data_IF_863895795912
#
_entry.id   IF_863895795912
#
_cell.length_a   1.000
_cell.length_b   1.000
_cell.length_c   1.000
_cell.angle_alpha   90.00
_cell.angle_beta   90.00
_cell.angle_gamma   90.00
#
_symmetry.space_group_name_H-M   'P 1'
#
loop_
_entity.id
_entity.type
_entity.pdbx_description
1 polymer ?
#
# COMPACT_ATOMS: atom_id res chain seq x y z
N UNK A 1 0.98 12.45 -13.46
CA UNK A 1 1.47 11.72 -12.53
C UNK A 1 1.33 11.48 -11.39
N UNK A 2 1.31 10.74 -10.98
CA UNK A 2 0.59 10.22 -9.64
C UNK A 2 0.78 10.82 -8.31
N UNK A 3 -0.04 11.42 -7.84
CA UNK A 3 0.03 12.36 -6.47
C UNK A 3 0.96 11.07 -5.29
N UNK A 4 0.67 10.44 -5.31
CA UNK A 4 1.25 9.04 -4.72
C UNK A 4 3.08 8.73 -4.91
N UNK A 5 3.56 8.30 -3.29
CA UNK A 5 4.74 8.16 -2.94
C UNK A 5 4.89 7.11 -3.25
N UNK A 6 6.28 6.26 -3.30
CA UNK A 6 6.80 5.08 -2.85
C UNK A 6 7.45 5.30 -1.23
N UNK A 7 7.78 4.46 -0.36
CA UNK A 7 8.00 4.79 0.74
C UNK A 7 9.05 5.34 1.53
N UNK A 8 10.04 5.96 0.46
CA UNK A 8 11.07 6.87 0.42
C UNK A 8 11.32 8.12 -0.29
N UNK A 9 9.86 7.85 -0.82
CA UNK A 9 9.35 9.11 -1.66
C UNK A 9 10.38 9.42 -2.97
N UNK A 10 11.06 8.54 -3.33
CA UNK A 10 12.06 8.72 -4.39
C UNK A 10 11.38 8.47 -5.92
N UNK A 11 10.17 7.55 -5.84
CA UNK A 11 9.46 7.90 -6.79
C UNK A 11 7.65 7.77 -6.58
N UNK A 12 7.20 8.11 -7.95
CA UNK A 12 5.33 8.07 -7.96
C UNK A 12 5.03 6.25 -8.18
N UNK A 13 4.33 6.08 -7.52
CA UNK A 13 3.62 4.93 -7.13
C UNK A 13 2.71 4.29 -9.06
N UNK A 14 2.81 3.63 -9.37
CA UNK A 14 2.37 2.94 -10.57
C UNK A 14 0.53 3.30 -9.94
N UNK A 15 -0.54 3.43 -11.08
CA UNK A 15 -1.56 4.14 -10.91
C UNK A 15 -2.18 2.72 -11.15
N UNK A 16 -1.86 1.75 -11.63
CA UNK A 16 -2.42 0.28 -11.40
C UNK A 16 -2.99 -0.28 -10.50
N UNK A 17 -2.57 0.33 -8.92
CA UNK A 17 -3.15 0.01 -7.94
C UNK A 17 -4.35 0.38 -7.43
N UNK A 18 -5.09 1.52 -8.26
CA UNK A 18 -5.91 2.31 -7.21
C UNK A 18 -6.99 2.75 -8.74
N UNK A 19 -6.84 2.01 -9.70
CA UNK A 19 -7.67 2.24 -11.38
C UNK A 19 -9.21 1.84 -11.69
N UNK A 20 -9.37 1.01 -10.56
CA UNK A 20 -10.49 0.44 -10.70
C UNK A 20 -11.63 0.75 -9.70
N UNK A 21 -11.63 1.66 -8.55
CA UNK A 21 -12.91 2.14 -7.72
C UNK A 21 -12.29 3.34 -6.70
N UNK A 22 -12.31 3.94 -6.40
CA UNK A 22 -12.31 5.25 -5.74
C UNK A 22 -13.34 5.51 -4.47
N UNK A 23 -13.40 5.99 -3.57
CA UNK A 23 -14.38 6.34 -2.78
C UNK A 23 -13.91 7.38 -1.37
N UNK A 24 -14.36 8.26 -1.02
CA UNK A 24 -13.90 9.28 -0.06
C UNK A 24 -14.84 8.78 0.98
N UNK A 25 -14.10 8.32 2.06
CA UNK A 25 -15.27 8.10 3.46
C UNK A 25 -15.97 9.69 4.56
N UNK A 26 -16.85 9.45 5.16
CA UNK A 26 -17.38 10.66 5.91
C UNK A 26 -16.12 11.54 6.63
N UNK A 27 -15.31 10.74 7.04
CA UNK A 27 -14.10 11.46 7.95
C UNK A 27 -13.23 11.85 6.91
N UNK A 28 -12.72 11.86 6.03
CA UNK A 28 -12.50 12.19 4.82
C UNK A 28 -11.15 11.49 4.20
N UNK A 29 -11.12 10.01 4.72
CA UNK A 29 -10.19 8.72 4.57
C UNK A 29 -10.22 8.72 3.10
N UNK A 30 -9.16 8.52 2.03
CA UNK A 30 -9.26 7.72 0.63
C UNK A 30 -9.33 6.48 0.57
N UNK A 31 -10.04 6.13 0.05
CA UNK A 31 -10.06 4.28 -0.12
C UNK A 31 -9.84 4.54 -1.62
N UNK A 32 -8.98 3.60 -2.50
CA UNK A 32 -8.46 3.12 -3.65
C UNK A 32 -8.90 1.15 -3.72
N UNK A 33 -9.34 1.17 -4.84
CA UNK A 33 -10.06 -0.67 -4.87
C UNK A 33 -9.21 -1.26 -6.28
N UNK A 34 -8.23 -1.84 -6.51
CA UNK A 34 -7.57 -2.43 -7.59
C UNK A 34 -8.07 -4.28 -7.79
N UNK A 35 -8.93 -4.35 -8.76
CA UNK A 35 -8.82 -5.95 -8.79
C UNK A 35 -8.33 -6.46 -10.14
N UNK A 36 -6.46 -6.66 -9.84
CA UNK A 36 -5.71 -6.89 -10.38
C UNK A 36 -6.39 -7.70 -11.59
N UNK A 37 -6.15 -7.35 -13.06
CA UNK A 37 -6.39 -8.26 -14.27
C UNK A 37 -5.99 -9.40 -13.85
N UNK A 38 -5.24 -10.01 -13.43
CA UNK A 38 -5.33 -11.47 -13.00
C UNK A 38 -5.73 -11.75 -11.69
N UNK A 39 -6.99 -12.23 -12.09
CA UNK A 39 -8.40 -13.01 -11.44
C UNK A 39 -7.43 -13.91 -10.03
N UNK A 40 -6.35 -14.38 -10.22
CA UNK A 40 -5.74 -15.14 -9.38
C UNK A 40 -5.12 -14.51 -7.99
N UNK A 41 -4.60 -13.14 -8.11
CA UNK A 41 -3.61 -11.98 -6.98
C UNK A 41 -4.90 -11.25 -6.03
N UNK A 42 -6.61 -11.62 -6.50
CA UNK A 42 -7.65 -10.87 -5.52
C UNK A 42 -7.74 -9.74 -5.82
N UNK A 43 -8.39 -9.22 -4.56
CA UNK A 43 -8.67 -7.77 -4.36
C UNK A 43 -7.63 -6.83 -3.72
N UNK A 44 -7.25 -5.95 -4.04
CA UNK A 44 -6.26 -4.88 -3.22
C UNK A 44 -7.03 -3.78 -2.90
N UNK A 45 -7.06 -3.25 -1.62
CA UNK A 45 -7.94 -1.95 -1.12
C UNK A 45 -6.12 -1.28 -0.56
N UNK A 46 -6.09 -0.13 -1.25
CA UNK A 46 -5.34 1.13 -0.46
C UNK A 46 -5.94 2.23 0.11
N UNK A 47 -5.16 2.18 1.35
CA UNK A 47 -6.53 3.16 2.02
C UNK A 47 -5.25 4.56 2.21
N UNK A 48 -5.64 6.25 2.26
CA UNK A 48 -5.02 6.82 2.75
C UNK A 48 -5.43 7.48 3.82
N UNK A 49 -5.51 7.24 4.84
CA UNK A 49 -5.23 7.84 6.29
C UNK A 49 -5.65 9.42 6.64
N UNK A 50 -5.04 10.35 5.89
CA UNK A 50 -5.50 11.57 6.10
C UNK A 50 -6.14 12.15 4.74
N UNK A 51 -6.27 11.60 4.05
CA UNK A 51 -7.57 11.90 2.43
C UNK A 51 -6.51 12.36 1.63
N UNK A 52 -7.48 12.59 0.17
CA UNK A 52 -7.03 12.82 -0.77
C UNK A 52 -6.33 14.01 -0.60
N UNK A 53 -5.14 13.80 -1.28
CA UNK A 53 -3.83 15.12 -1.12
C UNK A 53 -3.59 15.65 -0.07
N UNK A 54 -4.01 15.20 0.95
CA UNK A 54 -3.46 15.38 2.25
C UNK A 54 -2.14 14.49 2.77
N UNK A 55 -1.04 15.70 2.48
CA UNK A 55 0.48 15.10 2.61
C UNK A 55 0.69 14.06 3.85
N UNK A 56 1.73 12.92 3.22
CA UNK A 56 2.42 12.94 2.95
C UNK A 56 2.50 12.16 1.43
N UNK A 57 1.05 11.51 1.65
CA UNK A 57 0.55 10.65 0.14
C UNK A 57 1.68 9.87 -0.24
N UNK A 58 2.12 8.80 0.51
CA UNK A 58 3.29 7.85 0.99
C UNK A 58 2.95 6.22 1.13
N UNK A 59 3.28 5.54 0.39
CA UNK A 59 2.95 4.01 0.98
C UNK A 59 4.05 3.86 2.38
N UNK A 60 3.23 3.69 3.26
CA UNK A 60 3.87 3.28 5.09
C UNK A 60 3.89 4.95 5.87
N UNK A 61 3.28 5.80 5.21
CA UNK A 61 3.24 7.17 6.01
C UNK A 61 2.11 7.22 6.01
N UNK A 62 1.12 7.25 5.27
CA UNK A 62 -0.55 7.33 5.25
C UNK A 62 -1.11 6.61 3.90
N UNK A 63 -0.48 6.21 3.32
CA UNK A 63 -1.74 5.33 2.39
C UNK A 63 -0.67 3.72 2.79
N UNK A 64 -1.44 2.95 3.01
CA UNK A 64 -1.85 1.24 3.51
C UNK A 64 -2.50 0.88 2.79
N UNK A 65 -1.71 -0.75 2.42
CA UNK A 65 -2.56 -1.50 1.37
C UNK A 65 -2.94 -2.79 2.01
N UNK A 66 -4.11 -3.07 1.57
CA UNK A 66 -4.61 -4.47 2.08
C UNK A 66 -4.96 -5.44 0.39
N UNK A 67 -4.54 -6.66 1.01
CA UNK A 67 -4.95 -7.56 0.48
C UNK A 67 -6.26 -8.39 0.78
N UNK A 68 -7.65 -8.87 -0.02
CA UNK A 68 -9.10 -8.89 0.09
C UNK A 68 -8.89 -10.54 -0.32
N UNK A 69 -9.26 -11.33 0.41
CA UNK A 69 -9.75 -12.56 0.02
C UNK A 69 -11.37 -13.00 0.42
N UNK A 70 -12.13 -13.87 0.41
CA UNK A 70 -13.20 -14.31 0.24
C UNK A 70 -13.61 -14.19 1.86
N UNK A 71 -12.24 -14.06 2.36
CA UNK A 71 -12.99 -14.35 4.43
C UNK A 71 -12.23 -13.46 4.97
N UNK A 72 -10.88 -12.75 4.34
CA UNK A 72 -9.99 -11.62 5.02
C UNK A 72 -9.44 -10.80 4.34
N UNK A 73 -9.25 -9.73 5.25
CA UNK A 73 -8.52 -8.54 5.37
C UNK A 73 -7.25 -8.73 5.82
N UNK A 74 -6.39 -9.21 4.41
CA UNK A 74 -4.83 -9.26 4.94
C UNK A 74 -3.67 -8.19 4.98
N UNK A 75 -3.20 -7.72 5.60
CA UNK A 75 -2.36 -6.64 5.51
C UNK A 75 -1.08 -7.41 4.62
N UNK A 76 -0.81 -6.33 3.23
CA UNK A 76 -0.16 -6.55 2.39
C UNK A 76 1.62 -6.46 3.21
N UNK A 77 2.81 -7.51 3.07
CA UNK A 77 3.79 -7.35 3.72
C UNK A 77 3.50 -8.70 5.09
N UNK A 78 2.34 -9.44 5.08
CA UNK A 78 2.01 -10.24 6.39
C UNK A 78 2.83 -11.49 5.64
N UNK A 79 3.18 -12.33 6.44
CA UNK A 79 3.27 -13.90 5.89
C UNK A 79 2.26 -14.43 5.32
N UNK A 80 1.06 -14.30 5.61
CA UNK A 80 -0.41 -14.93 5.21
C UNK A 80 -0.34 -14.27 3.73
N UNK A 81 -0.64 -12.69 3.28
CA UNK A 81 0.07 -12.38 2.31
C UNK A 81 0.84 -13.27 0.97
N UNK A 82 -0.59 -12.88 0.15
CA UNK A 82 0.34 -13.45 -1.63
C UNK A 82 1.05 -13.02 -1.82
N UNK A 83 1.26 -11.38 -1.43
CA UNK A 83 1.78 -9.94 -2.11
C UNK A 83 3.05 -9.79 -0.80
N UNK A 84 3.78 -10.85 -0.04
CA UNK A 84 4.90 -10.62 0.89
C UNK A 84 5.88 -10.15 0.10
N UNK A 85 7.13 -9.32 0.97
CA UNK A 85 8.25 -10.21 -0.29
C UNK A 85 9.16 -11.24 -0.20
N UNK A 86 9.79 -11.19 -1.12
CA UNK A 86 10.17 -12.32 -1.90
C UNK A 86 9.23 -13.37 -2.30
N UNK A 87 7.87 -13.26 -2.60
CA UNK A 87 6.79 -13.93 -3.56
C UNK A 87 7.41 -13.90 -4.85
N UNK A 88 8.59 -13.32 -5.15
CA UNK A 88 8.79 -13.50 -7.13
C UNK A 88 8.42 -11.78 -7.36
N UNK A 89 7.89 -10.92 -6.70
CA UNK A 89 7.59 -9.91 -6.94
C UNK A 89 7.98 -8.93 -5.84
N UNK A 90 9.31 -8.82 -5.81
CA UNK A 90 9.90 -8.07 -4.77
C UNK A 90 9.81 -6.59 -4.51
N UNK A 91 8.77 -5.79 -5.31
CA UNK A 91 8.67 -4.86 -5.22
C UNK A 91 7.65 -4.56 -4.32
N UNK A 92 7.08 -5.63 -3.52
CA UNK A 92 6.38 -4.57 -2.32
C UNK A 92 7.02 -4.63 -0.69
N UNK A 93 8.35 -4.16 -1.05
CA UNK A 93 8.84 -4.19 -0.01
C UNK A 93 9.02 -3.01 1.27
N UNK A 94 9.45 -2.86 2.25
CA UNK A 94 9.35 -1.62 2.94
C UNK A 94 10.86 -1.30 3.35
N UNK A 95 11.33 -0.71 1.98
CA UNK A 95 12.89 -0.55 1.61
C UNK A 95 13.33 0.56 1.91
N UNK A 96 13.84 1.58 2.83
CA UNK A 96 14.52 2.60 1.75
C UNK A 96 15.14 2.72 1.21
N UNK A 97 16.08 2.00 0.40
CA UNK A 97 16.93 1.49 -0.88
C UNK A 97 16.42 1.08 -2.13
N UNK A 98 14.86 0.71 -1.79
CA UNK A 98 14.34 0.24 -3.46
C UNK A 98 14.38 0.98 -4.23
N UNK A 99 14.44 0.56 -5.04
CA UNK A 99 14.04 1.67 -6.42
C UNK A 99 12.53 1.00 -7.32
N UNK A 100 11.77 0.54 -6.64
CA UNK A 100 11.10 -0.58 -7.08
C UNK A 100 9.56 0.74 -6.95
N UNK A 101 9.14 0.29 -8.28
CA UNK A 101 7.41 1.41 -7.78
C UNK A 101 6.38 1.11 -6.84
N UNK A 102 6.45 -0.43 -6.52
CA UNK A 102 5.27 -0.69 -5.76
C UNK A 102 5.62 -0.66 -4.31
N UNK A 103 7.18 -0.17 -3.76
CA UNK A 103 7.83 -0.20 -2.22
C UNK A 103 7.06 0.79 -1.91
N UNK A 104 6.69 0.22 -0.86
CA UNK A 104 6.06 0.65 0.39
C UNK A 104 4.59 -0.04 0.66
N UNK A 105 3.80 -1.19 -0.34
CA UNK A 105 2.72 -1.72 0.05
C UNK A 105 2.69 -2.17 1.12
N UNK A 106 3.71 -3.28 1.06
CA UNK A 106 4.03 -4.33 2.27
C UNK A 106 4.71 -3.46 3.55
N UNK A 107 4.25 -2.28 3.84
CA UNK A 107 4.87 -1.36 5.23
C UNK A 107 3.67 -1.75 5.93
N UNK A 108 2.26 -1.90 5.49
CA UNK A 108 1.36 -2.13 5.87
C UNK A 108 1.55 -3.06 7.01
N UNK A 109 1.90 -4.33 6.97
CA UNK A 109 2.04 -5.17 7.90
C UNK A 109 3.29 -5.05 9.06
N UNK A 110 4.01 -3.78 8.76
CA UNK A 110 5.24 -3.13 9.61
C UNK A 110 4.53 -2.32 10.24
N UNK A 111 3.32 -1.73 10.01
CA UNK A 111 2.77 -0.66 10.75
C UNK A 111 1.87 -0.81 11.53
N UNK A 112 1.31 -2.20 11.07
CA UNK A 112 0.76 -2.78 12.52
C UNK A 112 1.24 -3.41 13.67
N UNK A 113 2.53 -4.10 13.18
CA UNK A 113 3.28 -4.79 14.73
C UNK A 113 4.33 -4.05 14.60
N UNK A 114 5.08 -3.45 14.52
CA UNK A 114 6.18 -2.58 15.02
C UNK A 114 5.57 -1.58 15.82
N UNK A 115 6.05 -1.41 16.77
CA UNK A 115 5.18 -0.73 17.81
C UNK A 115 5.97 0.68 17.64
N UNK A 116 6.96 0.66 17.25
CA UNK A 116 7.78 2.35 16.92
C UNK A 116 7.88 2.95 15.39
N UNK A 117 7.02 1.97 14.43
CA UNK A 117 7.02 1.99 13.04
C UNK A 117 7.09 3.51 12.67
N UNK A 118 6.45 4.53 13.45
CA UNK A 118 5.79 5.71 12.72
C UNK A 118 6.93 6.73 12.81
N UNK A 119 7.80 6.33 14.17
CA UNK A 119 9.51 7.02 14.55
C UNK A 119 10.06 6.97 13.84
N UNK A 120 10.24 5.66 12.81
CA UNK A 120 12.01 5.23 12.19
C UNK A 120 11.43 5.84 10.49
N UNK A 121 10.04 5.97 10.24
CA UNK A 121 10.40 6.67 9.00
C UNK A 121 10.91 7.08 8.00
N UNK A 122 11.52 7.08 6.73
CA UNK A 122 12.04 8.01 6.14
C UNK A 122 11.64 9.10 5.58
#
# INVERSE_FOLDING_TARGET
>A
MSKYKTYNKKQNVTLEWFDEGQAILTDGMFLMINNSSNRSLGIVISVDVNGYGKGPNAWGHDLFSFFIDKQKVIPIGSPESPLRPGSGWNAFDCDYNSTERNNGMGCTYRALTEKDYFKNLP
#
